data_IF_772986137326
#
_entry.id   IF_772986137326
#
_cell.length_a   1.000
_cell.length_b   1.000
_cell.length_c   1.000
_cell.angle_alpha   90.00
_cell.angle_beta   90.00
_cell.angle_gamma   90.00
#
_symmetry.space_group_name_H-M   'P 1'
#
loop_
_entity.id
_entity.type
_entity.pdbx_description
1 polymer ?
#
# COMPACT_ATOMS: atom_id res chain seq x y z
N UNK A 1 10.57 13.98 17.43
CA UNK A 1 12.13 14.29 16.72
C UNK A 1 12.17 15.29 16.14
N UNK A 2 13.70 16.08 16.19
CA UNK A 2 13.87 17.44 15.47
C UNK A 2 14.41 16.74 14.08
N UNK A 3 14.22 17.48 12.95
CA UNK A 3 15.09 17.21 11.84
C UNK A 3 15.84 18.43 11.75
N UNK A 4 16.79 18.30 10.85
CA UNK A 4 17.76 18.79 10.57
C UNK A 4 18.30 18.81 8.99
N UNK A 5 18.51 20.24 8.15
CA UNK A 5 19.26 19.98 7.10
C UNK A 5 20.65 20.68 7.04
N UNK A 6 21.58 19.68 6.39
CA UNK A 6 23.47 20.37 6.69
C UNK A 6 23.59 20.94 5.20
N UNK A 7 23.59 22.12 5.50
CA UNK A 7 23.84 22.97 4.04
C UNK A 7 25.17 23.59 4.76
N UNK A 8 26.02 23.92 4.39
CA UNK A 8 27.55 25.26 4.10
C UNK A 8 28.14 25.16 5.45
N UNK A 9 27.80 23.76 6.22
CA UNK A 9 28.30 23.35 7.39
C UNK A 9 27.51 24.17 8.76
N UNK A 10 26.51 24.37 8.07
CA UNK A 10 24.97 24.96 9.42
C UNK A 10 23.85 23.45 9.39
N UNK A 11 23.66 23.81 10.44
CA UNK A 11 22.41 23.24 10.79
C UNK A 11 21.12 23.61 10.93
N UNK A 12 20.65 23.57 9.80
CA UNK A 12 19.23 23.87 9.82
C UNK A 12 18.31 23.26 10.06
N UNK A 13 17.00 23.72 11.17
CA UNK A 13 15.98 22.90 11.93
C UNK A 13 15.26 23.29 11.08
N UNK A 14 14.17 21.96 10.37
CA UNK A 14 13.11 21.52 9.46
C UNK A 14 11.73 21.65 10.61
N UNK A 15 11.17 22.99 9.83
CA UNK A 15 9.77 23.45 10.55
C UNK A 15 8.92 22.35 10.54
N UNK A 16 8.51 22.07 11.70
CA UNK A 16 7.46 21.27 11.68
C UNK A 16 5.92 21.07 10.93
N UNK A 17 5.10 20.44 10.68
CA UNK A 17 4.00 20.83 10.06
C UNK A 17 3.54 19.47 10.02
N UNK A 18 2.32 19.82 9.73
CA UNK A 18 1.15 18.06 9.59
C UNK A 18 0.51 18.29 8.32
N UNK A 19 -0.30 17.03 8.02
CA UNK A 19 -0.72 16.80 6.26
C UNK A 19 -1.95 17.96 6.14
N UNK A 20 -2.37 18.30 7.46
CA UNK A 20 -3.53 19.09 6.80
C UNK A 20 -3.66 19.98 6.62
N UNK A 21 -2.19 21.02 7.73
CA UNK A 21 -1.47 22.02 7.15
C UNK A 21 -1.10 22.35 5.97
N UNK A 22 -0.35 21.42 4.83
CA UNK A 22 0.24 21.08 4.06
C UNK A 22 -0.73 20.93 2.67
N UNK A 23 -1.82 20.71 3.67
CA UNK A 23 -3.36 20.29 2.69
C UNK A 23 -2.95 18.45 2.11
N UNK A 24 -2.12 17.61 2.22
CA UNK A 24 -2.17 16.48 2.05
C UNK A 24 -3.15 15.67 2.20
N UNK A 25 -3.94 14.71 0.94
CA UNK A 25 -4.39 14.27 1.31
C UNK A 25 -4.30 12.85 1.28
N UNK A 26 -4.54 12.08 1.97
CA UNK A 26 -4.76 10.09 2.41
C UNK A 26 -4.28 9.63 0.81
N UNK A 27 -5.35 9.80 0.07
CA UNK A 27 -5.55 8.69 -1.10
C UNK A 27 -5.08 9.41 -2.43
N UNK A 28 -5.36 10.98 -2.64
CA UNK A 28 -4.70 11.10 -3.66
C UNK A 28 -3.07 11.67 -3.23
N UNK A 29 -2.67 11.90 -2.21
CA UNK A 29 -1.12 11.74 -2.14
C UNK A 29 -0.16 11.00 -1.58
N UNK A 30 -0.33 10.70 -0.67
CA UNK A 30 -0.20 9.52 0.68
C UNK A 30 0.39 8.52 0.09
N UNK A 31 -0.91 8.03 -0.21
CA UNK A 31 -1.07 6.35 -1.33
C UNK A 31 -0.59 6.49 -2.42
N UNK A 32 -0.64 7.25 -2.78
CA UNK A 32 0.23 7.32 -4.35
C UNK A 32 1.79 7.70 -4.64
N UNK A 33 1.83 8.46 -3.53
CA UNK A 33 3.37 8.40 -2.72
C UNK A 33 3.74 7.04 -2.16
N UNK A 34 3.27 6.63 -1.83
CA UNK A 34 3.70 5.19 -1.06
C UNK A 34 3.79 4.07 -1.58
N UNK A 35 2.45 3.75 -2.58
CA UNK A 35 2.82 2.85 -3.20
C UNK A 35 3.34 2.85 -4.79
N UNK A 36 4.42 3.77 -5.01
CA UNK A 36 5.62 3.70 -5.83
C UNK A 36 6.92 4.09 -5.21
N UNK A 37 6.56 3.66 -3.79
CA UNK A 37 7.76 3.74 -2.69
C UNK A 37 7.33 2.68 -1.81
N UNK A 38 7.15 2.17 -1.71
CA UNK A 38 6.40 1.34 -0.65
C UNK A 38 7.66 0.74 -0.11
N UNK A 39 8.50 0.49 -0.34
CA UNK A 39 10.16 -0.02 0.57
C UNK A 39 10.20 0.80 1.32
N UNK A 40 9.61 2.08 1.48
CA UNK A 40 9.85 3.16 2.96
C UNK A 40 9.27 2.68 3.84
N UNK A 41 8.08 1.88 3.89
CA UNK A 41 7.49 1.59 5.25
C UNK A 41 7.28 0.28 5.27
N UNK A 42 7.30 -0.67 4.16
CA UNK A 42 7.47 -1.85 3.70
C UNK A 42 8.41 -2.92 2.97
N UNK A 43 9.71 -2.99 3.67
CA UNK A 43 10.52 -3.32 2.42
C UNK A 43 10.37 -4.93 2.21
N UNK A 44 10.54 -5.29 1.10
CA UNK A 44 9.90 -6.53 0.41
C UNK A 44 8.93 -6.84 0.12
N UNK A 45 7.95 -6.10 -0.06
CA UNK A 45 6.51 -6.17 -0.30
C UNK A 45 6.12 -5.63 -2.01
N UNK A 46 5.40 -6.24 -2.68
CA UNK A 46 4.95 -6.28 -3.85
C UNK A 46 3.43 -6.04 -4.02
N UNK A 47 3.08 -4.21 -3.74
CA UNK A 47 1.71 -4.25 -4.19
C UNK A 47 1.22 -4.61 -5.29
N UNK A 48 0.38 -5.37 -4.92
CA UNK A 48 -0.82 -6.26 -6.25
C UNK A 48 -2.65 -5.25 -6.26
N UNK A 49 -2.67 -4.53 -5.35
CA UNK A 49 -3.69 -3.79 -5.44
C UNK A 49 -3.62 -2.69 -4.54
N UNK A 50 -4.62 -1.65 -4.83
CA UNK A 50 -4.74 -0.24 -4.30
C UNK A 50 -6.45 -0.18 -4.24
N UNK A 51 -7.09 0.06 -2.81
CA UNK A 51 -8.46 0.55 -2.68
C UNK A 51 -9.30 -0.64 -2.67
N UNK A 52 -9.07 -2.38 -2.69
CA UNK A 52 -9.37 -3.16 -2.80
C UNK A 52 -10.76 -4.08 -1.96
N UNK A 53 -12.01 -4.57 -2.37
CA UNK A 53 -13.05 -4.14 -2.22
C UNK A 53 -14.30 -5.39 -2.55
N UNK A 54 -13.11 -6.55 -2.84
CA UNK A 54 -13.66 -7.11 -3.61
C UNK A 54 -15.43 -8.50 -3.38
N UNK A 55 -15.57 -7.90 -1.29
CA UNK A 55 -16.19 -8.40 -0.80
C UNK A 55 -17.33 -7.65 -0.26
N UNK A 56 -18.84 -8.12 -1.39
CA UNK A 56 -20.52 -6.85 -0.98
C UNK A 56 -20.08 -6.13 -1.25
N UNK A 57 -21.42 -5.22 -1.44
CA UNK A 57 -21.76 -3.72 -1.45
C UNK A 57 -21.49 -2.83 -0.42
N UNK A 58 -20.43 -3.25 0.11
CA UNK A 58 -19.74 -2.53 1.30
C UNK A 58 -18.97 -1.26 0.91
N UNK A 59 -18.67 -0.22 1.51
CA UNK A 59 -18.48 0.95 1.24
C UNK A 59 -16.47 0.34 1.53
N UNK A 60 -16.53 -0.55 2.34
CA UNK A 60 -15.31 -0.74 2.95
C UNK A 60 -14.39 -1.53 1.53
N UNK A 61 -12.98 -0.70 2.21
CA UNK A 61 -11.70 -1.28 1.20
C UNK A 61 -10.33 -1.30 1.85
N UNK A 62 -9.52 -2.16 1.36
CA UNK A 62 -7.96 -2.14 1.98
C UNK A 62 -7.47 -0.77 1.16
N UNK A 63 -6.87 0.25 1.76
CA UNK A 63 -5.80 0.83 0.73
C UNK A 63 -4.93 0.09 0.18
N UNK A 64 -4.22 -0.52 0.48
CA UNK A 64 -3.15 -1.08 -0.05
C UNK A 64 -2.87 -2.15 0.23
N UNK A 65 -3.28 -3.43 -0.67
CA UNK A 65 -2.94 -5.17 -0.70
C UNK A 65 -1.49 -5.37 -1.18
N UNK A 66 -0.51 -5.57 -0.08
CA UNK A 66 0.96 -6.67 -1.00
C UNK A 66 0.80 -7.87 -0.75
N UNK A 67 1.91 -8.42 -1.53
CA UNK A 67 2.76 -9.40 -1.06
C UNK A 67 4.05 -9.41 -0.74
N UNK A 68 4.36 -10.01 0.69
CA UNK A 68 5.85 -10.00 1.06
C UNK A 68 6.77 -11.60 0.26
N UNK A 69 7.92 -11.52 0.21
CA UNK A 69 8.63 -13.02 -0.11
C UNK A 69 8.09 -13.89 0.52
N UNK A 70 7.93 -13.93 1.30
CA UNK A 70 7.54 -15.78 1.59
C UNK A 70 6.17 -15.98 1.01
N UNK A 71 5.21 -15.31 0.12
CA UNK A 71 3.80 -15.00 -0.30
C UNK A 71 2.62 -14.60 0.95
N UNK A 72 3.07 -14.20 2.13
CA UNK A 72 2.36 -13.59 2.92
C UNK A 72 1.41 -12.26 2.41
N UNK A 73 0.38 -12.62 2.25
CA UNK A 73 -0.66 -11.09 2.67
C UNK A 73 -0.48 -9.87 3.53
N UNK A 74 0.13 -9.03 3.05
CA UNK A 74 0.18 -7.56 3.41
C UNK A 74 -0.71 -6.71 3.31
N UNK A 75 -1.66 -6.19 4.66
CA UNK A 75 -2.38 -5.25 4.63
C UNK A 75 -1.80 -4.18 5.20
N UNK A 76 -2.03 -3.00 4.36
CA UNK A 76 -1.35 -1.54 4.49
C UNK A 76 -2.88 -0.56 4.55
N UNK A 77 -2.95 -0.28 5.85
CA UNK A 77 -4.00 0.94 5.88
C UNK A 77 -3.95 1.93 6.23
N UNK A 78 -3.91 2.71 5.19
CA UNK A 78 -3.81 4.53 5.37
C UNK A 78 -4.16 4.84 6.82
N UNK A 79 -3.57 6.08 7.13
CA UNK A 79 -3.86 7.13 8.20
C UNK A 79 -3.43 8.05 8.56
N UNK A 80 -3.93 9.46 8.32
CA UNK A 80 -3.83 11.01 8.55
C UNK A 80 -3.23 11.57 9.77
N UNK A 81 -3.90 11.23 11.09
CA UNK A 81 -4.07 10.91 12.14
C UNK A 81 -3.86 10.49 13.03
N UNK A 82 -3.46 10.43 14.30
CA UNK A 82 -2.35 9.82 15.17
C UNK A 82 -2.92 9.16 15.75
N UNK A 83 -4.81 9.20 16.20
CA UNK A 83 -5.74 8.29 16.53
C UNK A 83 -6.13 7.46 15.91
N UNK A 84 -5.58 5.96 16.39
CA UNK A 84 -5.98 5.08 16.44
C UNK A 84 -6.73 4.23 16.28
N UNK A 85 -7.70 4.92 16.66
CA UNK A 85 -9.12 4.42 17.07
C UNK A 85 -9.64 3.14 15.95
N UNK A 86 -10.12 2.01 16.76
CA UNK A 86 -10.30 0.73 16.04
C UNK A 86 -9.37 0.28 14.82
N UNK A 87 -8.07 0.40 14.62
CA UNK A 87 -6.69 0.17 13.96
C UNK A 87 -6.98 -1.47 14.11
N UNK A 88 -6.93 -2.23 14.84
CA UNK A 88 -6.80 -3.56 15.40
C UNK A 88 -8.06 -4.34 15.37
N UNK A 89 -9.23 -3.42 14.80
CA UNK A 89 -10.68 -3.84 14.27
C UNK A 89 -10.54 -4.11 12.92
N UNK A 90 -9.86 -3.20 12.43
CA UNK A 90 -10.04 -2.63 10.80
C UNK A 90 -8.96 -4.01 10.25
N UNK A 91 -8.01 -4.24 10.80
CA UNK A 91 -6.49 -4.89 10.74
C UNK A 91 -7.28 -6.42 10.58
N UNK A 92 -8.04 -6.93 11.88
CA UNK A 92 -8.65 -8.50 11.89
C UNK A 92 -9.51 -8.40 11.08
N UNK A 93 -10.47 -7.76 10.96
CA UNK A 93 -11.53 -7.68 9.51
C UNK A 93 -11.20 -8.05 8.08
N UNK A 94 -10.20 -7.26 7.82
CA UNK A 94 -9.65 -7.21 6.43
C UNK A 94 -8.37 -8.83 6.22
N UNK A 95 -7.97 -9.18 7.14
CA UNK A 95 -7.34 -10.02 7.54
C UNK A 95 -8.41 -11.40 7.24
N UNK A 96 -9.17 -11.52 7.78
CA UNK A 96 -10.45 -12.39 7.76
C UNK A 96 -11.13 -12.26 6.22
N UNK A 97 -11.16 -11.17 5.63
CA UNK A 97 -11.50 -10.83 4.38
C UNK A 97 -10.78 -11.51 3.29
N UNK A 98 -9.32 -11.20 3.70
CA UNK A 98 -8.46 -12.08 2.45
C UNK A 98 -7.95 -13.21 3.02
N UNK A 99 -8.12 -13.88 4.07
CA UNK A 99 -7.46 -15.07 4.34
C UNK A 99 -8.11 -16.05 3.31
N UNK A 100 -9.26 -16.07 2.39
CA UNK A 100 -9.39 -17.63 1.33
C UNK A 100 -8.65 -17.25 -0.02
N UNK A 101 -8.06 -15.87 -0.10
CA UNK A 101 -7.22 -15.79 -1.15
C UNK A 101 -6.22 -16.62 -1.95
N UNK A 102 -6.50 -17.05 -2.37
CA UNK A 102 -6.07 -18.09 -3.50
C UNK A 102 -5.00 -17.34 -4.39
N UNK A 103 -3.52 -18.02 -4.76
CA UNK A 103 -2.73 -17.12 -6.21
C UNK A 103 -3.22 -16.87 -6.90
N UNK A 104 -3.99 -17.79 -7.52
CA UNK A 104 -4.80 -17.65 -8.95
C UNK A 104 -5.48 -16.24 -8.76
N UNK A 105 -6.41 -16.08 -7.83
CA UNK A 105 -7.42 -14.78 -7.45
C UNK A 105 -6.23 -13.40 -7.28
N UNK A 106 -4.84 -13.54 -6.55
CA UNK A 106 -3.93 -12.63 -6.03
C UNK A 106 -3.04 -11.98 -7.41
N UNK A 107 -2.89 -13.53 -8.53
CA UNK A 107 -2.66 -13.10 -10.10
C UNK A 107 -3.62 -12.00 -10.35
N UNK A 108 -4.85 -12.65 -10.85
CA UNK A 108 -5.50 -12.06 -11.56
C UNK A 108 -6.07 -10.13 -10.66
N UNK A 109 -5.53 -10.42 -9.51
CA UNK A 109 -6.24 -9.01 -8.59
C UNK A 109 -4.59 -8.36 -8.87
N UNK A 110 -3.96 -8.54 -9.26
CA UNK A 110 -2.18 -8.03 -9.27
C UNK A 110 -2.62 -7.97 -11.23
N UNK A 111 -2.75 -7.90 -12.07
CA UNK A 111 -3.36 -8.02 -13.48
C UNK A 111 -4.08 -7.25 -13.55
N UNK A 112 -5.14 -6.84 -13.34
CA UNK A 112 -6.14 -5.66 -13.00
C UNK A 112 -5.66 -4.15 -12.42
N UNK A 113 -4.75 -4.46 -11.06
CA UNK A 113 -4.01 -3.63 -10.45
C UNK A 113 -2.77 -3.00 -11.63
N UNK A 114 -2.25 -3.40 -12.30
CA UNK A 114 -1.54 -2.88 -13.20
C UNK A 114 -1.70 -2.36 -14.32
N UNK A 115 -3.37 -3.08 -14.90
CA UNK A 115 -4.14 -2.10 -15.93
C UNK A 115 -4.48 -0.85 -15.50
N UNK A 116 -4.94 -0.95 -14.65
CA UNK A 116 -5.71 0.61 -14.12
C UNK A 116 -4.19 0.99 -13.67
N UNK A 117 -2.92 1.00 -13.76
CA UNK A 117 -1.67 1.70 -13.31
C UNK A 117 -0.83 1.92 -14.70
N UNK A 118 -1.52 1.64 -15.65
CA UNK A 118 -0.88 2.30 -17.33
C UNK A 118 -0.22 1.02 -17.99
N UNK A 119 -0.47 0.07 -17.40
CA UNK A 119 -0.52 -1.33 -18.19
C UNK A 119 -1.66 -1.92 -18.80
N UNK A 120 -1.59 -1.53 -19.98
CA UNK A 120 -3.15 -2.08 -20.74
C UNK A 120 -3.11 -3.43 -20.75
N UNK A 121 -1.96 -3.53 -21.86
CA UNK A 121 -1.38 -4.93 -22.49
C UNK A 121 -0.93 -6.10 -21.16
N UNK A 122 -1.00 -5.99 -19.95
CA UNK A 122 -0.03 -6.86 -19.04
C UNK A 122 -1.47 -7.83 -18.68
N UNK A 123 -1.58 -9.29 -19.09
CA UNK A 123 -1.50 -10.60 -19.47
C UNK A 123 -1.76 -11.10 -18.26
N UNK A 124 -2.59 -12.11 -17.68
CA UNK A 124 -2.43 -13.06 -17.00
C UNK A 124 -0.87 -13.85 -16.75
N UNK A 125 -0.34 -14.20 -17.52
CA UNK A 125 0.90 -14.58 -17.74
C UNK A 125 2.24 -14.04 -17.21
N UNK A 126 2.02 -12.55 -17.73
CA UNK A 126 2.92 -11.31 -17.03
C UNK A 126 2.82 -11.29 -15.46
N UNK A 127 1.30 -11.12 -14.88
CA UNK A 127 1.10 -11.01 -13.71
C UNK A 127 1.49 -12.22 -12.88
N UNK A 128 1.16 -13.54 -13.13
CA UNK A 128 1.86 -14.64 -12.69
C UNK A 128 4.07 -14.67 -12.69
N UNK A 129 4.07 -14.58 -13.70
CA UNK A 129 5.88 -14.55 -13.84
C UNK A 129 6.31 -13.37 -12.86
N UNK A 130 5.85 -11.98 -12.69
CA UNK A 130 5.89 -11.18 -12.02
C UNK A 130 6.11 -11.19 -10.22
N UNK A 131 5.18 -12.34 -9.79
CA UNK A 131 4.55 -12.54 -8.69
C UNK A 131 5.46 -13.70 -8.09
N UNK A 132 5.84 -15.14 -9.20
CA UNK A 132 6.88 -15.89 -9.07
C UNK A 132 7.81 -14.90 -9.05
N UNK A 133 8.56 -14.56 -9.46
CA UNK A 133 10.23 -14.03 -9.87
C UNK A 133 10.19 -12.97 -8.33
N UNK A 134 9.23 -12.49 -7.74
CA UNK A 134 9.11 -11.59 -7.02
C UNK A 134 9.12 -12.69 -5.16
N UNK A 135 8.32 -13.87 -5.14
CA UNK A 135 8.18 -14.60 -3.99
C UNK A 135 9.69 -15.31 -4.19
N UNK A 136 10.58 -15.50 -2.95
CA UNK A 136 11.73 -16.71 -2.84
C UNK A 136 11.45 -18.27 -2.51
#
# INVERSE_FOLDING_TARGET
MPIFTLNNNELNAVETTSFKEEAILERLHLQQALKKNIGVIAEDCLIIAEEYAEWDGSKRRIDLLAIDKNANLVIIELKRTDTGDHMELQALRYASMVSTMTLDIAIDIYRRYKINNGYPAFDHDNARKEISNFVD
#
